data_IF_203298420964
#
_entry.id   IF_203298420964
#
_cell.length_a   1.000
_cell.length_b   1.000
_cell.length_c   1.000
_cell.angle_alpha   90.00
_cell.angle_beta   90.00
_cell.angle_gamma   90.00
#
_symmetry.space_group_name_H-M   'P 1'
#
loop_
_entity.id
_entity.type
_entity.pdbx_description
1 polymer ?
#
# COMPACT_ATOMS: atom_id res chain seq x y z
N UNK A 1 -24.50 4.69 14.21
CA UNK A 1 -25.43 6.13 12.98
C UNK A 1 -24.12 6.44 12.70
N UNK A 2 -23.96 6.18 11.14
CA UNK A 2 -23.00 7.10 9.98
C UNK A 2 -23.57 8.14 10.03
N UNK A 3 -22.23 9.10 10.09
CA UNK A 3 -22.60 10.37 10.13
C UNK A 3 -23.07 11.13 8.91
N UNK A 4 -24.07 12.16 8.83
CA UNK A 4 -25.08 12.25 7.17
C UNK A 4 -24.29 13.07 6.38
N UNK A 5 -24.05 13.10 5.46
CA UNK A 5 -23.63 13.91 4.52
C UNK A 5 -23.14 15.39 4.76
N UNK A 6 -24.46 15.66 5.52
CA UNK A 6 -24.85 17.14 5.84
C UNK A 6 -23.28 17.47 7.26
N UNK A 7 -23.57 16.22 7.79
CA UNK A 7 -22.73 16.32 9.18
C UNK A 7 -21.43 16.67 8.74
N UNK A 8 -21.01 15.60 7.62
CA UNK A 8 -19.59 15.28 7.41
C UNK A 8 -19.00 16.97 6.49
N UNK A 9 -19.90 17.41 5.92
CA UNK A 9 -19.38 18.49 5.31
C UNK A 9 -19.41 19.68 6.12
N UNK A 10 -20.58 19.71 7.34
CA UNK A 10 -20.11 20.63 8.63
C UNK A 10 -18.74 20.48 9.20
N UNK A 11 -18.50 19.17 9.28
CA UNK A 11 -16.59 18.62 10.10
C UNK A 11 -15.34 18.79 8.71
N UNK A 12 -15.82 19.38 7.83
CA UNK A 12 -14.89 19.82 6.79
C UNK A 12 -14.18 18.18 6.42
N UNK A 13 -14.95 17.18 6.18
CA UNK A 13 -14.33 15.81 6.22
C UNK A 13 -14.24 15.92 4.47
N UNK A 14 -14.26 16.95 4.10
CA UNK A 14 -14.07 16.65 2.48
C UNK A 14 -12.02 17.37 2.50
N UNK A 15 -12.09 18.31 2.97
CA UNK A 15 -10.77 19.09 3.50
C UNK A 15 -9.91 18.17 4.43
N UNK A 16 -10.17 17.36 4.82
CA UNK A 16 -9.36 16.36 5.76
C UNK A 16 -8.88 15.15 4.19
N UNK A 17 -10.01 14.62 3.30
CA UNK A 17 -9.63 13.66 2.55
C UNK A 17 -8.79 14.25 1.23
N UNK A 18 -8.99 15.01 1.04
CA UNK A 18 -7.65 16.49 -0.07
C UNK A 18 -6.88 16.37 0.90
N UNK A 19 -6.28 16.72 1.77
CA UNK A 19 -4.93 16.66 2.85
C UNK A 19 -4.30 15.42 2.57
N UNK A 20 -5.33 14.16 3.56
CA UNK A 20 -4.49 12.84 3.05
C UNK A 20 -4.40 12.63 1.76
N UNK A 21 -5.04 12.50 0.68
CA UNK A 21 -5.04 12.36 -0.65
C UNK A 21 -3.29 13.14 -1.54
N UNK A 22 -3.28 14.63 -0.79
CA UNK A 22 -1.91 15.12 -1.34
C UNK A 22 -0.41 14.37 -0.70
N UNK A 23 -0.74 13.35 0.41
CA UNK A 23 0.63 12.99 1.57
C UNK A 23 0.58 11.64 0.36
N UNK A 24 -0.36 10.94 0.11
CA UNK A 24 -0.37 9.63 -0.90
C UNK A 24 0.67 9.90 -2.44
N UNK A 25 1.23 8.32 -2.33
CA UNK A 25 2.84 8.01 -2.92
C UNK A 25 1.67 7.46 -4.62
N UNK A 26 0.97 6.63 -4.90
CA UNK A 26 0.46 6.09 -5.58
C UNK A 26 -0.82 6.86 -6.00
N UNK A 27 -1.41 6.61 -7.64
CA UNK A 27 -3.18 6.69 -7.98
C UNK A 27 -4.00 6.02 -6.96
N UNK A 28 -3.42 4.65 -7.23
CA UNK A 28 -4.25 3.69 -6.10
C UNK A 28 -4.70 4.71 -5.07
N UNK A 29 -3.45 4.79 -3.75
CA UNK A 29 -3.51 5.38 -2.42
C UNK A 29 -4.08 6.45 -2.36
N UNK A 30 -4.30 7.40 -3.56
CA UNK A 30 -5.10 8.37 -3.61
C UNK A 30 -6.08 8.47 -3.82
N UNK A 31 -6.70 7.69 -4.54
CA UNK A 31 -8.17 7.20 -4.97
C UNK A 31 -9.00 6.76 -3.29
N UNK A 32 -8.29 5.82 -2.75
CA UNK A 32 -8.63 5.52 -1.66
C UNK A 32 -8.99 6.42 -0.33
N UNK A 33 -7.63 7.48 -0.11
CA UNK A 33 -7.84 8.62 0.69
C UNK A 33 -8.72 9.84 0.21
N UNK A 34 -9.22 9.49 -1.04
CA UNK A 34 -10.11 10.01 -2.42
C UNK A 34 -11.44 9.55 -2.08
N UNK A 35 -11.40 8.58 -1.49
CA UNK A 35 -13.37 7.45 -1.28
C UNK A 35 -13.35 7.52 0.05
N UNK A 36 -12.40 7.69 0.96
CA UNK A 36 -12.56 7.63 2.49
C UNK A 36 -14.26 7.70 2.86
N UNK A 37 -15.06 7.15 3.79
CA UNK A 37 -16.08 7.06 4.33
C UNK A 37 -15.93 7.07 6.01
N UNK A 38 -16.42 7.71 6.67
CA UNK A 38 -16.73 7.67 8.22
C UNK A 38 -17.48 6.47 8.38
N UNK A 39 -16.90 5.91 9.05
CA UNK A 39 -17.22 4.50 9.69
C UNK A 39 -17.85 4.42 10.94
N UNK A 40 -18.89 3.95 11.41
CA UNK A 40 -19.77 3.68 12.55
C UNK A 40 -19.55 2.58 13.55
N UNK A 41 -18.97 1.51 13.06
CA UNK A 41 -18.90 0.24 13.01
C UNK A 41 -17.77 0.26 14.56
N UNK A 42 -17.65 0.55 15.72
CA UNK A 42 -16.45 0.21 16.77
C UNK A 42 -15.78 -0.26 16.30
N UNK A 43 -15.92 -1.70 15.88
CA UNK A 43 -14.48 -2.93 15.53
C UNK A 43 -14.03 -2.27 14.56
N UNK A 44 -14.46 -1.51 13.44
CA UNK A 44 -13.80 -1.10 12.12
C UNK A 44 -13.00 0.19 12.27
N UNK A 45 -14.00 1.37 13.36
CA UNK A 45 -13.41 1.98 13.61
C UNK A 45 -12.03 1.61 14.27
N UNK A 46 -11.76 1.19 15.37
CA UNK A 46 -10.79 0.60 16.43
C UNK A 46 -9.43 0.10 15.58
N UNK A 47 -10.12 -0.54 14.52
CA UNK A 47 -9.00 -1.26 13.78
C UNK A 47 -8.14 -0.27 12.44
N UNK A 48 -8.68 0.76 12.08
CA UNK A 48 -8.65 1.76 11.12
C UNK A 48 -7.63 2.89 12.02
N UNK A 49 -8.31 2.88 13.10
CA UNK A 49 -7.16 3.62 14.22
C UNK A 49 -5.45 3.16 14.83
N UNK A 50 -6.10 1.78 14.94
CA UNK A 50 -4.33 0.86 14.79
C UNK A 50 -3.65 0.98 14.03
N UNK A 51 -4.23 0.93 12.25
CA UNK A 51 -3.63 0.56 10.76
C UNK A 51 -3.03 2.17 10.96
N UNK A 52 -3.33 3.29 11.78
CA UNK A 52 -2.79 4.52 11.96
C UNK A 52 -2.00 4.58 12.60
N UNK A 53 -1.71 4.02 13.86
CA UNK A 53 -1.31 4.30 14.95
C UNK A 53 0.42 3.21 14.55
N UNK A 54 -0.03 2.09 13.88
CA UNK A 54 0.84 1.28 13.39
C UNK A 54 1.70 1.76 12.65
N UNK A 55 1.37 2.24 11.22
CA UNK A 55 1.88 3.10 10.28
C UNK A 55 2.82 4.57 11.10
N UNK A 56 2.62 5.32 11.80
CA UNK A 56 3.08 6.09 12.79
C UNK A 56 4.64 5.64 13.61
N UNK A 57 4.26 4.10 13.84
CA UNK A 57 5.46 3.71 14.59
C UNK A 57 6.76 3.00 13.75
N UNK A 58 5.72 2.63 12.51
CA UNK A 58 6.64 2.07 11.53
C UNK A 58 7.48 3.03 11.08
N UNK A 59 7.59 4.36 10.78
CA UNK A 59 7.90 5.60 10.15
C UNK A 59 9.21 6.05 11.81
N UNK A 60 8.46 5.81 12.74
CA UNK A 60 9.82 6.05 14.08
C UNK A 60 10.67 5.04 13.99
N UNK A 61 9.84 3.89 13.61
CA UNK A 61 11.27 2.52 13.94
C UNK A 61 12.09 2.64 12.58
N UNK A 62 12.04 2.82 11.99
CA UNK A 62 12.19 2.80 10.15
C UNK A 62 12.08 4.15 9.44
N UNK A 63 12.78 5.43 9.84
CA UNK A 63 12.26 6.52 9.15
C UNK A 63 12.58 6.59 7.40
N UNK A 64 13.32 5.63 6.86
CA UNK A 64 13.21 5.50 5.41
C UNK A 64 12.56 4.55 5.56
N UNK A 65 11.73 3.73 6.15
CA UNK A 65 10.33 3.08 5.11
C UNK A 65 9.86 3.64 4.21
N UNK A 66 9.68 3.27 3.16
CA UNK A 66 8.97 3.92 2.21
C UNK A 66 8.40 2.69 0.72
N UNK A 67 7.35 3.23 0.01
CA UNK A 67 6.89 2.58 -0.94
C UNK A 67 7.08 2.45 -2.33
N UNK A 68 8.36 3.98 -2.40
CA UNK A 68 8.26 4.65 -3.53
C UNK A 68 8.86 3.57 -4.85
N UNK A 69 9.41 2.53 -4.38
CA UNK A 69 9.32 1.27 -5.75
C UNK A 69 8.65 1.03 -6.42
N UNK A 70 6.96 1.24 -5.65
CA UNK A 70 5.58 0.66 -6.64
C UNK A 70 5.50 1.96 -7.95
N UNK A 71 4.64 1.35 -8.69
CA UNK A 71 4.47 1.99 -9.89
C UNK A 71 2.84 1.50 -9.81
N UNK A 72 1.93 2.63 -10.57
CA UNK A 72 0.77 2.25 -11.17
C UNK A 72 0.62 1.07 -12.33
N UNK A 73 0.50 0.24 -12.11
CA UNK A 73 0.68 -0.92 -13.00
C UNK A 73 -1.27 -1.60 -13.60
N UNK A 74 -2.03 -0.96 -12.80
CA UNK A 74 -3.37 -1.55 -13.04
C UNK A 74 -3.35 -0.93 -14.47
N UNK A 75 -3.38 -0.13 -15.32
CA UNK A 75 -3.42 0.17 -16.87
C UNK A 75 -2.88 -1.09 -17.40
N UNK A 76 -2.16 -1.48 -17.11
CA UNK A 76 -0.88 -2.29 -18.06
C UNK A 76 -1.51 -4.06 -17.89
N UNK A 77 -1.33 -4.03 -16.72
CA UNK A 77 -2.48 -5.50 -16.09
C UNK A 77 -4.03 -5.41 -17.50
N UNK A 78 -4.91 -4.63 -17.37
CA UNK A 78 -6.00 -4.46 -17.65
C UNK A 78 -5.82 -4.75 -19.31
N UNK A 79 -4.68 -4.01 -20.19
CA UNK A 79 -4.43 -4.43 -21.60
C UNK A 79 -4.03 -5.38 -21.75
N UNK A 80 -3.26 -6.05 -20.88
CA UNK A 80 -2.44 -7.30 -20.87
C UNK A 80 -3.95 -8.77 -21.00
N UNK A 81 -4.93 -8.45 -19.86
CA UNK A 81 -6.04 -8.99 -19.71
C UNK A 81 -6.50 -9.39 -21.11
N UNK A 82 -6.62 -7.96 -21.79
CA UNK A 82 -7.31 -7.88 -23.20
C UNK A 82 -6.49 -8.42 -24.68
N UNK A 83 -5.44 -8.97 -24.10
CA UNK A 83 -4.34 -9.82 -24.93
C UNK A 83 -3.48 -8.52 -25.65
N UNK A 84 -3.58 -7.07 -25.19
CA UNK A 84 -2.28 -6.21 -25.16
C UNK A 84 -0.89 -6.88 -24.82
N UNK A 85 -0.47 -6.10 -26.26
CA UNK A 85 1.66 -6.56 -25.33
C UNK A 85 1.47 -5.32 -24.78
N UNK A 86 3.10 -5.39 -23.64
CA UNK A 86 3.53 -4.57 -23.15
C UNK A 86 5.14 -4.05 -23.49
N UNK A 87 5.43 -3.08 -23.62
CA UNK A 87 6.61 -1.90 -23.53
C UNK A 87 7.32 -2.91 -23.08
N UNK A 88 8.65 -2.66 -23.09
CA UNK A 88 9.81 -2.97 -21.93
C UNK A 88 9.76 -2.24 -20.58
N UNK A 89 9.56 -0.65 -20.80
CA UNK A 89 9.22 -0.10 -19.70
C UNK A 89 8.07 -0.28 -18.77
N UNK A 90 7.37 -0.86 -19.35
CA UNK A 90 6.36 -1.15 -18.50
C UNK A 90 6.17 -2.90 -17.79
N UNK A 91 6.88 -3.31 -18.55
CA UNK A 91 7.48 -4.42 -17.81
C UNK A 91 8.24 -4.36 -16.61
N UNK A 92 9.26 -3.22 -16.94
CA UNK A 92 10.09 -2.41 -15.78
C UNK A 92 9.90 -2.38 -14.72
N UNK A 93 8.44 -1.46 -14.88
CA UNK A 93 7.38 -0.87 -13.66
C UNK A 93 7.10 -2.03 -13.21
N UNK A 94 6.17 -3.23 -13.41
CA UNK A 94 5.91 -4.16 -13.61
C UNK A 94 7.19 -4.96 -12.40
N UNK A 95 8.26 -5.30 -12.63
CA UNK A 95 9.09 -6.05 -12.11
C UNK A 95 9.39 -5.49 -11.03
N UNK A 96 9.90 -3.61 -10.89
CA UNK A 96 9.91 -2.89 -10.00
C UNK A 96 8.85 -2.83 -8.54
N UNK A 97 7.67 -3.11 -8.95
CA UNK A 97 6.57 -3.13 -8.06
C UNK A 97 6.62 -4.69 -7.32
N UNK A 98 6.87 -5.40 -7.99
CA UNK A 98 6.92 -6.85 -7.82
C UNK A 98 7.82 -7.09 -6.84
N UNK A 99 9.13 -6.29 -6.81
CA UNK A 99 10.41 -6.54 -5.88
C UNK A 99 10.06 -5.47 -4.66
N UNK A 100 9.60 -4.15 -4.56
CA UNK A 100 9.26 -3.51 -3.77
C UNK A 100 7.99 -4.55 -2.71
N UNK A 101 7.28 -4.76 -3.36
CA UNK A 101 5.94 -5.46 -2.81
C UNK A 101 7.21 -6.96 -1.91
N UNK A 102 7.78 -7.44 -2.28
CA UNK A 102 8.47 -8.41 -1.79
C UNK A 102 9.44 -8.07 -0.52
N UNK A 103 10.18 -6.55 -0.83
CA UNK A 103 11.07 -6.13 0.17
C UNK A 103 10.32 -5.74 1.45
N UNK A 104 9.06 -5.27 0.90
CA UNK A 104 8.48 -4.79 2.13
C UNK A 104 7.70 -5.62 2.86
N UNK A 105 7.32 -6.90 2.25
CA UNK A 105 7.31 -8.45 3.05
C UNK A 105 7.82 -8.70 3.79
N UNK A 106 9.53 -9.05 2.89
CA UNK A 106 10.62 -9.23 3.92
C UNK A 106 11.35 -8.57 5.06
N UNK A 107 10.78 -7.15 4.87
CA UNK A 107 11.10 -6.41 6.14
C UNK A 107 10.29 -6.20 7.38
N UNK A 108 9.14 -6.67 6.86
CA UNK A 108 7.70 -6.67 7.96
C UNK A 108 7.38 -7.82 8.68
N UNK A 109 8.03 -8.78 7.76
CA UNK A 109 7.16 -10.59 7.99
C UNK A 109 8.39 -10.85 8.34
N UNK A 110 9.72 -11.22 7.86
CA UNK A 110 11.13 -11.59 8.43
C UNK A 110 12.00 -11.48 9.38
N UNK A 111 11.55 -11.75 10.58
CA UNK A 111 12.08 -11.75 12.15
C UNK A 111 13.38 -11.74 11.93
N UNK A 112 14.17 -12.46 11.10
CA UNK A 112 15.60 -13.01 11.19
C UNK A 112 16.63 -11.53 10.51
N UNK A 113 16.50 -10.85 10.13
CA UNK A 113 16.73 -10.50 9.46
C UNK A 113 16.97 -8.66 9.81
N UNK A 114 16.06 -8.26 10.84
CA UNK A 114 15.75 -7.30 11.91
C UNK A 114 16.08 -7.67 12.89
N UNK A 115 17.93 -7.32 13.20
CA UNK A 115 18.32 -7.79 14.80
C UNK A 115 17.47 -6.79 15.62
N UNK A 116 16.58 -7.60 16.20
CA UNK A 116 15.46 -7.43 17.57
C UNK A 116 14.03 -7.80 17.02
N UNK A 117 12.75 -7.80 17.50
CA UNK A 117 11.53 -7.86 17.44
C UNK A 117 10.98 -6.13 17.30
N UNK A 118 11.56 -5.58 16.57
CA UNK A 118 11.53 -4.05 16.55
C UNK A 118 9.92 -3.78 15.47
N UNK A 119 9.85 -4.92 15.07
CA UNK A 119 8.09 -4.72 14.27
C UNK A 119 7.18 -6.05 14.26
N UNK A 120 7.42 -6.58 15.82
CA UNK A 120 6.44 -7.31 16.19
C UNK A 120 5.10 -7.03 16.31
N UNK A 121 4.82 -5.82 17.04
CA UNK A 121 3.89 -5.21 17.41
C UNK A 121 2.88 -3.77 16.44
N UNK A 122 3.36 -4.69 15.10
CA UNK A 122 2.47 -3.77 14.17
C UNK A 122 1.89 -5.20 13.28
N UNK A 123 0.77 -5.48 14.29
CA UNK A 123 0.13 -7.04 14.21
C UNK A 123 -0.86 -5.98 12.87
N UNK A 124 -1.25 -5.25 12.87
CA UNK A 124 -2.76 -5.15 11.96
C UNK A 124 -1.80 -5.10 10.12
N UNK A 125 -0.70 -4.16 10.39
CA UNK A 125 0.52 -4.11 9.26
C UNK A 125 0.48 -5.15 8.93
N UNK A 126 0.74 -5.82 9.42
CA UNK A 126 1.68 -7.24 9.23
C UNK A 126 0.64 -8.47 8.78
N UNK A 127 -0.86 -8.21 8.82
CA UNK A 127 -1.77 -8.95 8.56
C UNK A 127 -1.93 -8.60 7.49
N UNK A 128 -2.13 -7.25 6.95
CA UNK A 128 -2.37 -6.88 5.06
C UNK A 128 -1.00 -6.94 4.27
N UNK A 129 0.10 -7.33 5.04
CA UNK A 129 1.29 -7.56 4.28
C UNK A 129 1.30 -9.05 4.06
N UNK A 130 0.95 -9.88 5.08
CA UNK A 130 0.88 -11.14 4.71
C UNK A 130 0.01 -11.44 3.75
N UNK A 131 -1.08 -10.68 2.87
CA UNK A 131 -1.38 -11.21 1.70
C UNK A 131 -1.09 -10.93 0.73
N UNK A 132 0.73 -10.53 0.48
CA UNK A 132 1.12 -10.30 -0.42
C UNK A 132 1.38 -11.44 -0.99
N UNK A 133 1.99 -12.49 -2.29
CA UNK A 133 2.27 -13.55 -2.37
C UNK A 133 3.47 -12.75 -3.50
N UNK A 134 4.52 -13.39 -3.29
CA UNK A 134 5.74 -12.46 -4.06
C UNK A 134 5.79 -13.34 -5.21
N UNK A 135 5.76 -12.86 -6.41
CA UNK A 135 6.23 -13.50 -7.61
C UNK A 135 7.71 -13.41 -8.23
N UNK A 136 8.35 -13.88 -7.91
CA UNK A 136 10.05 -13.83 -7.61
C UNK A 136 10.08 -14.35 -8.57
N UNK A 137 9.43 -15.47 -9.57
CA UNK A 137 9.31 -15.95 -10.89
C UNK A 137 9.21 -14.94 -12.23
N UNK A 138 8.20 -14.46 -12.01
CA UNK A 138 7.46 -13.25 -12.77
C UNK A 138 8.72 -11.51 -13.03
N UNK A 139 9.39 -11.55 -11.81
CA UNK A 139 10.54 -10.65 -11.43
C UNK A 139 11.82 -11.19 -12.27
N UNK A 140 12.03 -12.64 -12.32
CA UNK A 140 13.54 -12.97 -12.99
C UNK A 140 13.17 -13.11 -14.35
N UNK A 141 12.09 -13.60 -14.80
CA UNK A 141 11.83 -13.61 -15.96
C UNK A 141 12.10 -12.36 -17.00
N UNK A 142 10.99 -11.48 -16.32
CA UNK A 142 11.04 -9.70 -16.53
C UNK A 142 12.81 -9.46 -16.95
N UNK A 143 13.38 -9.27 -15.57
CA UNK A 143 14.74 -9.54 -15.78
C UNK A 143 15.51 -9.71 -16.84
N UNK A 144 15.75 -11.18 -16.91
CA UNK A 144 16.25 -11.94 -18.54
C UNK A 144 15.35 -11.41 -19.39
N UNK A 145 14.54 -11.20 -19.93
CA UNK A 145 14.14 -10.81 -21.20
C UNK A 145 14.64 -9.15 -21.30
N UNK A 146 15.16 -8.42 -20.48
CA UNK A 146 15.09 -6.96 -20.70
C UNK A 146 16.82 -6.49 -20.43
N UNK A 147 17.28 -7.05 -19.80
CA UNK A 147 18.64 -7.27 -18.60
C UNK A 147 19.47 -8.01 -19.09
#
# INVERSE_FOLDING_TARGET
MVATEKVLAKLDFGAIREKLSAHCLLPRAKEMAESLKAESEIRLVRKMLRETDEGRLLLRINPLFSVRGAKEIRPYLERCARGGVLKPEELLEIRDTLKAARQIRSILLDNNKTGKDSYSELFTLREIIGTIIPQKKIESEITRCIL
#
